data_IF_241329925357
#
_entry.id   IF_241329925357
#
_cell.length_a   1.000
_cell.length_b   1.000
_cell.length_c   1.000
_cell.angle_alpha   90.00
_cell.angle_beta   90.00
_cell.angle_gamma   90.00
#
_symmetry.space_group_name_H-M   'P 1'
#
loop_
_entity.id
_entity.type
_entity.pdbx_description
1 polymer ?
#
# COMPACT_ATOMS: atom_id res chain seq x y z
N UNK A 1 6.83 -7.52 6.68
CA UNK A 1 6.66 -6.19 6.06
C UNK A 1 5.13 -6.59 5.56
N UNK A 2 4.17 -5.46 5.34
CA UNK A 2 3.02 -5.37 4.70
C UNK A 2 3.05 -5.58 3.09
N UNK A 3 1.93 -6.09 2.56
CA UNK A 3 1.79 -5.72 1.10
C UNK A 3 0.39 -4.70 1.13
N UNK A 4 0.48 -3.90 -0.19
CA UNK A 4 -0.58 -3.14 -0.46
C UNK A 4 -1.20 -3.31 -1.87
N UNK A 5 -2.28 -2.67 -2.47
CA UNK A 5 -2.68 -3.02 -3.90
C UNK A 5 -3.93 -2.07 -3.86
N UNK A 6 -3.37 -1.67 -4.83
CA UNK A 6 -4.58 0.02 -5.51
C UNK A 6 -5.00 -0.33 -6.95
N UNK A 7 -6.25 -0.19 -7.21
CA UNK A 7 -6.93 -0.05 -8.82
C UNK A 7 -7.57 1.19 -8.59
N UNK A 8 -6.96 2.02 -9.70
CA UNK A 8 -8.44 2.89 -9.69
C UNK A 8 -8.83 2.79 -11.52
N UNK A 9 -10.03 2.14 -12.07
CA UNK A 9 -10.59 2.37 -13.44
C UNK A 9 -11.36 3.47 -14.04
N UNK A 10 -11.79 3.51 -15.17
CA UNK A 10 -12.51 3.62 -16.07
C UNK A 10 -13.76 2.61 -15.71
N UNK A 11 -13.53 1.64 -16.11
CA UNK A 11 -14.29 0.36 -15.75
C UNK A 11 -14.61 0.23 -14.42
N UNK A 12 -15.51 -0.96 -14.11
CA UNK A 12 -15.23 -1.48 -13.08
C UNK A 12 -14.55 -2.71 -13.02
N UNK A 13 -13.73 -3.21 -11.74
CA UNK A 13 -13.38 -4.00 -11.89
C UNK A 13 -13.87 -4.89 -11.14
N UNK A 14 -14.34 -6.53 -11.11
CA UNK A 14 -14.16 -7.76 -10.03
C UNK A 14 -12.71 -7.95 -8.92
N UNK A 15 -13.53 -7.79 -7.85
CA UNK A 15 -12.10 -8.21 -6.83
C UNK A 15 -11.39 -9.04 -6.94
N UNK A 16 -11.66 -10.09 -7.43
CA UNK A 16 -11.10 -11.42 -7.76
C UNK A 16 -9.82 -11.18 -9.04
N UNK A 17 -10.51 -10.30 -10.06
CA UNK A 17 -9.30 -10.28 -10.89
C UNK A 17 -7.92 -9.58 -10.62
N UNK A 18 -7.87 -9.28 -9.08
CA UNK A 18 -6.94 -8.42 -8.62
C UNK A 18 -6.40 -9.25 -7.02
N UNK A 19 -7.54 -9.36 -6.77
CA UNK A 19 -7.28 -10.07 -5.00
C UNK A 19 -6.89 -11.64 -5.19
N UNK A 20 -7.45 -12.83 -6.12
CA UNK A 20 -7.14 -13.98 -5.68
C UNK A 20 -6.75 -14.66 -7.17
N UNK A 21 -7.12 -14.43 -8.30
CA UNK A 21 -6.75 -15.01 -9.81
C UNK A 21 -5.60 -14.81 -10.03
N UNK A 22 -4.92 -13.35 -10.24
CA UNK A 22 -3.59 -13.86 -10.38
C UNK A 22 -2.30 -14.16 -9.30
N UNK A 23 -1.78 -15.44 -10.48
CA UNK A 23 -0.40 -15.70 -9.99
C UNK A 23 0.47 -15.12 -8.93
N UNK A 24 0.68 -14.14 -8.86
CA UNK A 24 1.05 -13.07 -8.06
C UNK A 24 0.16 -11.76 -7.15
N UNK A 25 -1.18 -12.29 -6.79
CA UNK A 25 -1.84 -11.64 -6.76
C UNK A 25 -1.61 -11.65 -4.94
N UNK A 26 -1.93 -10.09 -4.76
CA UNK A 26 -1.92 -9.76 -3.09
C UNK A 26 -2.06 -10.84 -1.73
N UNK A 27 -2.93 -11.86 -2.05
CA UNK A 27 -3.43 -12.89 -1.78
C UNK A 27 -2.04 -14.25 -1.94
N UNK A 28 -1.42 -13.76 -2.78
CA UNK A 28 -0.72 -14.96 -2.82
C UNK A 28 0.52 -14.57 -2.84
N UNK A 29 0.92 -12.90 -2.59
CA UNK A 29 1.98 -12.29 -1.68
C UNK A 29 1.91 -12.62 -0.22
N UNK A 30 0.82 -12.81 0.06
CA UNK A 30 1.22 -12.63 1.94
C UNK A 30 2.12 -14.23 2.22
N UNK A 31 1.70 -14.69 1.55
CA UNK A 31 2.53 -15.92 1.73
C UNK A 31 3.71 -16.76 0.80
N UNK A 32 3.86 -15.75 -0.17
CA UNK A 32 4.80 -16.02 -1.34
C UNK A 32 5.52 -14.84 -1.64
N UNK A 33 5.91 -13.70 -0.70
CA UNK A 33 6.41 -12.35 -1.07
C UNK A 33 7.82 -12.32 -1.85
N UNK A 34 8.20 -11.76 -2.89
CA UNK A 34 9.36 -12.09 -3.69
C UNK A 34 10.19 -10.95 -3.13
N UNK A 35 9.95 -9.50 -3.06
CA UNK A 35 10.33 -8.48 -3.33
C UNK A 35 10.71 -7.88 -1.66
N UNK A 36 10.70 -8.73 -0.96
CA UNK A 36 10.75 -8.42 1.16
C UNK A 36 11.98 -8.07 1.48
N UNK A 37 11.58 -6.85 2.02
CA UNK A 37 13.22 -6.59 2.94
C UNK A 37 13.11 -7.21 4.42
N UNK A 38 11.67 -7.92 4.68
CA UNK A 38 12.03 -8.95 5.88
C UNK A 38 12.02 -10.29 5.97
N UNK A 39 12.96 -10.93 6.47
CA UNK A 39 13.11 -12.18 6.88
C UNK A 39 11.65 -12.84 7.17
N UNK A 40 10.44 -12.07 7.71
CA UNK A 40 9.44 -12.71 7.98
C UNK A 40 8.84 -13.67 6.89
N UNK A 41 8.41 -14.71 6.69
CA UNK A 41 7.77 -15.22 5.30
C UNK A 41 6.71 -14.93 4.98
N UNK A 42 5.70 -14.37 5.77
CA UNK A 42 4.24 -14.42 6.02
C UNK A 42 3.45 -13.68 6.50
N UNK A 43 3.06 -12.93 5.26
CA UNK A 43 1.92 -11.31 5.89
C UNK A 43 0.23 -12.28 6.44
N UNK A 44 0.36 -12.70 7.52
CA UNK A 44 -0.56 -13.95 8.38
C UNK A 44 -1.81 -12.68 9.54
N UNK A 45 -1.20 -11.70 9.17
CA UNK A 45 -1.98 -10.89 11.06
C UNK A 45 -2.59 -10.50 10.13
N UNK A 46 -3.88 -10.63 9.51
CA UNK A 46 -4.86 -10.05 9.11
C UNK A 46 -4.88 -9.49 7.25
N UNK A 47 -6.00 -8.81 6.88
CA UNK A 47 -6.30 -8.33 6.24
C UNK A 47 -7.11 -7.36 5.84
N UNK A 48 -7.08 -6.44 4.90
CA UNK A 48 -8.49 -5.54 4.35
C UNK A 48 -8.52 -5.32 2.62
N UNK A 49 -9.97 -4.93 2.47
CA UNK A 49 -10.60 -4.50 1.43
C UNK A 49 -11.71 -3.21 1.63
N UNK A 50 -10.84 -2.12 1.27
CA UNK A 50 -11.85 -0.85 0.89
C UNK A 50 -12.07 -0.96 -0.53
N UNK A 51 -13.40 -0.61 -0.71
CA UNK A 51 -13.96 -0.16 -2.35
C UNK A 51 -14.77 1.06 -2.30
N UNK A 52 -15.47 1.57 -3.12
CA UNK A 52 -16.26 2.45 -3.72
C UNK A 52 -17.05 1.74 -4.44
N UNK A 53 -18.48 1.44 -3.80
CA UNK A 53 -19.55 1.16 -4.99
C UNK A 53 -20.01 2.19 -5.88
N UNK A 54 -21.12 1.44 -6.78
CA UNK A 54 -21.08 2.10 -8.38
C UNK A 54 -22.64 2.64 -7.78
N UNK A 55 -23.07 2.35 -7.07
CA UNK A 55 -24.68 2.86 -6.86
C UNK A 55 -24.63 3.82 -5.62
N UNK A 56 -23.29 4.36 -5.61
CA UNK A 56 -23.37 4.69 -4.20
C UNK A 56 -24.55 5.84 -4.20
N UNK A 57 -25.73 6.02 -2.96
CA UNK A 57 -26.41 6.14 -2.78
C UNK A 57 -26.85 7.92 -3.03
N UNK A 58 -26.94 9.12 -3.43
CA UNK A 58 -27.02 10.08 -3.23
C UNK A 58 -26.89 11.07 -2.60
N UNK A 59 -25.08 10.96 -1.60
CA UNK A 59 -24.79 11.71 -0.70
C UNK A 59 -23.94 10.63 0.20
N UNK A 60 -23.71 9.16 -0.11
CA UNK A 60 -23.25 8.33 0.75
C UNK A 60 -21.66 8.20 -0.21
N UNK A 61 -20.74 8.85 -0.18
CA UNK A 61 -19.33 8.34 -0.64
C UNK A 61 -18.49 7.64 0.26
N UNK A 62 -18.80 7.21 1.43
CA UNK A 62 -18.43 6.70 2.36
C UNK A 62 -17.77 5.72 1.46
N UNK A 63 -16.74 5.00 1.96
CA UNK A 63 -15.70 3.04 1.08
C UNK A 63 -16.70 1.97 1.87
N UNK A 64 -16.73 1.31 1.13
CA UNK A 64 -17.17 -0.14 1.88
C UNK A 64 -15.89 -0.50 2.23
N UNK A 65 -16.37 -1.75 4.21
CA UNK A 65 -14.76 -2.27 4.54
C UNK A 65 -15.46 -3.21 4.61
N UNK A 66 -14.26 -4.58 4.39
CA UNK A 66 -14.27 -5.77 4.45
C UNK A 66 -12.64 -5.79 5.40
N UNK A 67 -12.91 -6.39 6.43
CA UNK A 67 -11.58 -6.40 6.60
C UNK A 67 -11.67 -7.61 7.91
N UNK A 68 -10.39 -8.51 8.28
CA UNK A 68 -10.08 -9.52 9.12
C UNK A 68 -9.09 -9.60 9.69
N UNK A 69 -8.69 -10.57 11.06
CA UNK A 69 -7.67 -11.09 11.49
C UNK A 69 -6.83 -12.03 11.22
N UNK A 70 -7.84 -12.93 10.31
CA UNK A 70 -8.07 -14.11 9.89
C UNK A 70 -6.48 -13.70 8.33
N UNK A 71 -5.89 -14.96 8.06
CA UNK A 71 -4.80 -15.13 7.14
C UNK A 71 -5.84 -14.75 5.78
N UNK A 72 -5.56 -13.60 4.92
CA UNK A 72 -6.15 -13.78 3.76
C UNK A 72 -6.49 -14.68 2.81
N UNK A 73 -5.12 -15.86 2.38
CA UNK A 73 -5.35 -17.14 1.94
C UNK A 73 -6.76 -18.00 2.70
N UNK A 74 -6.90 -18.16 3.56
CA UNK A 74 -7.41 -19.19 4.34
C UNK A 74 -8.95 -18.42 4.68
N UNK A 75 -9.17 -17.37 4.21
CA UNK A 75 -10.81 -16.84 4.38
C UNK A 75 -11.41 -16.95 3.26
N UNK A 76 -12.66 -17.94 3.36
CA UNK A 76 -13.84 -17.82 2.49
C UNK A 76 -14.74 -17.09 2.00
N UNK A 77 -14.79 -16.04 3.17
CA UNK A 77 -15.69 -14.68 3.18
C UNK A 77 -14.93 -13.86 1.79
N UNK A 78 -13.80 -13.54 1.32
CA UNK A 78 -13.00 -12.82 0.99
C UNK A 78 -12.86 -13.56 -0.20
N UNK A 79 -13.07 -14.81 -0.84
CA UNK A 79 -12.79 -15.34 -1.99
C UNK A 79 -14.72 -15.52 -2.67
N UNK A 80 -15.83 -15.62 -1.74
CA UNK A 80 -16.87 -15.13 -2.03
C UNK A 80 -17.14 -13.63 -2.65
N UNK A 81 -17.06 -12.69 -1.70
CA UNK A 81 -17.25 -11.21 -1.84
C UNK A 81 -16.34 -11.05 -3.00
N UNK A 82 -15.21 -11.53 -3.17
CA UNK A 82 -14.04 -11.06 -4.58
C UNK A 82 -14.95 -11.34 -5.82
N UNK A 83 -15.48 -12.62 -5.93
CA UNK A 83 -16.10 -13.09 -7.47
C UNK A 83 -17.30 -12.24 -7.46
N UNK A 84 -17.92 -11.68 -6.58
CA UNK A 84 -19.48 -11.03 -7.01
C UNK A 84 -19.19 -9.32 -6.83
N UNK A 85 -18.13 -8.89 -6.15
CA UNK A 85 -17.89 -7.42 -6.10
C UNK A 85 -17.55 -7.21 -7.44
N UNK A 86 -17.78 -5.54 -7.64
CA UNK A 86 -16.72 -4.54 -8.46
C UNK A 86 -16.87 -3.53 -8.07
N UNK A 87 -15.81 -2.50 -8.82
CA UNK A 87 -15.54 -1.47 -8.32
C UNK A 87 -14.76 -0.78 -9.08
N UNK A 88 -15.04 0.83 -8.99
CA UNK A 88 -13.76 1.28 -9.76
C UNK A 88 -12.56 1.89 -9.46
N UNK A 89 -12.93 1.84 -8.32
CA UNK A 89 -11.65 2.20 -6.67
C UNK A 89 -11.42 1.20 -5.99
N UNK A 90 -10.45 0.32 -5.63
CA UNK A 90 -9.98 -0.45 -4.67
C UNK A 90 -8.33 -0.59 -4.08
N UNK A 91 -8.80 -0.20 -2.79
CA UNK A 91 -7.83 -0.34 -1.99
C UNK A 91 -7.50 -2.03 -0.73
N UNK A 92 -6.71 -2.57 -1.21
CA UNK A 92 -6.55 -3.76 -0.30
C UNK A 92 -5.39 -3.83 0.51
N UNK A 93 -5.64 -4.57 1.55
CA UNK A 93 -3.42 -4.63 2.02
C UNK A 93 -3.62 -5.96 2.90
N UNK A 94 -2.89 -6.82 2.93
CA UNK A 94 -2.06 -7.50 3.90
C UNK A 94 -1.17 -7.56 4.67
N UNK A 95 -1.58 -7.41 6.11
CA UNK A 95 -0.75 -7.05 7.20
C UNK A 95 -0.14 -8.44 7.93
N UNK A 96 1.47 -8.18 7.86
CA UNK A 96 2.36 -8.22 8.26
C UNK A 96 3.16 -7.74 9.67
N UNK A 97 2.01 -7.99 11.30
CA UNK A 97 2.36 -7.32 12.51
C UNK A 97 3.87 -7.00 12.89
N UNK A 98 4.48 -6.09 12.91
CA UNK A 98 5.81 -5.54 13.49
C UNK A 98 5.50 -4.83 14.92
N UNK A 99 4.14 -4.53 15.07
CA UNK A 99 3.83 -3.68 16.24
C UNK A 99 1.83 -3.80 16.82
N UNK A 100 1.64 -3.82 17.54
CA UNK A 100 0.34 -4.03 18.12
C UNK A 100 -0.26 -5.37 17.90
N UNK A 101 -1.28 -5.11 18.51
CA UNK A 101 -2.38 -6.92 18.67
C UNK A 101 -2.93 -7.17 17.65
N UNK A 102 -3.32 -8.41 17.34
CA UNK A 102 -4.57 -8.66 16.37
C UNK A 102 -5.44 -8.27 16.94
N UNK A 103 -5.91 -7.40 15.96
CA UNK A 103 -7.24 -6.43 16.13
C UNK A 103 -7.61 -6.53 14.65
N UNK A 104 -8.78 -6.66 14.15
CA UNK A 104 -9.36 -5.88 12.93
C UNK A 104 -9.18 -4.35 13.15
N UNK A 105 -9.52 -3.52 14.00
CA UNK A 105 -8.90 -2.07 14.47
C UNK A 105 -7.14 -1.95 13.58
N UNK A 106 -6.63 -2.54 13.95
CA UNK A 106 -5.56 -2.90 13.31
C UNK A 106 -5.63 -2.98 11.77
N UNK A 107 -6.37 -3.60 11.24
CA UNK A 107 -6.40 -4.04 9.71
C UNK A 107 -6.81 -2.52 8.79
N UNK A 108 -5.52 -2.20 7.97
CA UNK A 108 -6.26 -1.52 7.09
C UNK A 108 -7.14 -2.18 6.03
N UNK A 109 -7.82 -1.19 4.97
CA UNK A 109 -7.67 0.63 5.54
C UNK A 109 -8.43 1.19 6.46
N UNK A 110 -7.77 2.51 7.00
CA UNK A 110 -8.34 3.10 7.55
C UNK A 110 -9.38 3.82 6.81
N UNK A 111 -10.42 4.13 7.42
CA UNK A 111 -11.05 5.48 6.80
C UNK A 111 -12.04 6.03 7.61
N UNK A 112 -12.07 7.41 7.46
CA UNK A 112 -12.49 8.95 8.02
C UNK A 112 -14.24 9.64 6.57
N UNK A 113 -14.77 9.48 7.15
CA UNK A 113 -16.10 9.94 5.93
C UNK A 113 -15.85 9.03 4.32
N UNK A 114 -15.57 9.96 3.35
CA UNK A 114 -15.19 9.74 2.13
C UNK A 114 -13.52 9.34 1.85
N UNK A 115 -12.63 9.40 3.11
CA UNK A 115 -11.22 9.11 3.07
C UNK A 115 -10.87 7.72 3.37
N UNK A 116 -10.13 7.08 2.42
CA UNK A 116 -9.19 5.74 2.45
C UNK A 116 -7.58 5.76 3.17
N UNK A 117 -7.25 4.81 3.93
CA UNK A 117 -5.53 5.32 4.37
C UNK A 117 -5.09 4.20 4.26
N UNK A 118 -3.83 3.69 3.43
CA UNK A 118 -3.17 2.39 4.06
C UNK A 118 -1.94 3.06 4.03
N UNK A 119 -0.79 2.06 5.28
CA UNK A 119 0.39 2.21 5.23
C UNK A 119 1.24 0.67 5.30
N UNK A 120 2.13 0.84 4.10
CA UNK A 120 3.10 -0.25 4.80
C UNK A 120 4.32 0.63 4.94
N UNK A 121 4.84 -0.09 6.12
CA UNK A 121 6.31 0.65 6.75
C UNK A 121 6.16 0.43 7.87
N UNK A 122 6.76 1.49 8.87
CA UNK A 122 6.63 1.63 10.10
C UNK A 122 7.88 2.67 10.60
N UNK A 123 7.17 3.54 11.66
CA UNK A 123 8.02 4.59 12.46
C UNK A 123 8.99 3.75 13.35
N UNK A 124 10.19 4.03 13.15
CA UNK A 124 11.16 4.02 13.89
C UNK A 124 10.65 4.41 15.19
N UNK A 125 11.04 3.38 16.48
CA UNK A 125 10.96 4.56 18.10
C UNK A 125 9.62 5.19 18.06
N UNK A 126 8.47 4.40 17.02
CA UNK A 126 7.37 5.14 18.00
C UNK A 126 6.62 5.99 18.80
N UNK A 127 7.24 4.80 19.96
CA UNK A 127 6.55 4.81 21.27
C UNK A 127 7.39 6.49 22.02
N UNK A 128 8.01 6.83 21.24
CA UNK A 128 8.84 8.09 21.61
C UNK A 128 8.28 8.84 21.60
N UNK A 129 7.41 9.30 20.28
CA UNK A 129 6.77 10.20 19.45
C UNK A 129 5.62 10.05 19.49
N UNK A 130 5.18 9.12 20.42
CA UNK A 130 3.97 8.65 19.98
C UNK A 130 2.57 10.13 21.03
N UNK A 131 3.25 10.09 21.95
CA UNK A 131 2.57 11.32 22.91
C UNK A 131 2.48 12.11 22.19
N UNK A 132 3.91 12.82 21.93
CA UNK A 132 3.90 13.91 20.87
C UNK A 132 2.71 14.22 19.63
N UNK A 133 2.73 13.33 19.04
CA UNK A 133 1.77 13.07 17.87
C UNK A 133 0.39 13.32 18.63
N UNK A 134 -0.25 12.65 19.29
CA UNK A 134 -1.38 12.57 20.13
C UNK A 134 -1.67 14.34 20.59
N UNK A 135 -1.01 14.47 21.44
CA UNK A 135 -1.18 16.21 21.50
C UNK A 135 -0.67 17.28 20.81
N UNK A 136 -0.65 16.85 19.76
CA UNK A 136 -0.76 17.74 18.34
C UNK A 136 -1.57 18.08 17.43
N UNK A 137 -2.14 17.14 17.14
CA UNK A 137 -3.40 16.52 16.34
C UNK A 137 -4.47 17.33 16.95
N UNK A 138 -5.46 17.58 16.15
CA UNK A 138 -7.17 17.91 16.71
C UNK A 138 -7.81 16.79 17.64
N UNK A 139 -8.44 16.95 18.62
CA UNK A 139 -8.88 16.20 19.42
C UNK A 139 -10.32 15.38 18.62
N UNK A 140 -10.77 15.59 17.98
CA UNK A 140 -11.67 14.77 16.65
C UNK A 140 -10.93 13.25 16.16
N UNK A 141 -9.86 13.89 15.73
CA UNK A 141 -9.43 12.95 14.67
C UNK A 141 -8.43 11.83 15.84
N UNK A 142 -7.94 12.71 16.85
CA UNK A 142 -7.57 11.43 18.44
C UNK A 142 -8.82 10.95 19.03
N UNK A 143 -10.12 11.19 19.00
CA UNK A 143 -11.03 10.29 18.94
C UNK A 143 -11.52 9.43 18.05
N UNK A 144 -10.77 9.05 16.98
CA UNK A 144 -10.99 8.19 15.62
C UNK A 144 -10.14 7.28 16.28
N UNK A 145 -8.88 7.25 16.33
CA UNK A 145 -8.32 5.85 16.80
C UNK A 145 -8.75 5.00 18.26
N UNK A 146 -8.68 3.97 17.08
CA UNK A 146 -9.90 2.53 18.00
C UNK A 146 -8.37 1.76 18.43
N UNK A 147 -7.85 1.28 17.30
CA UNK A 147 -6.73 0.67 17.49
C UNK A 147 -5.24 1.14 18.43
N UNK A 148 -4.29 0.39 18.15
CA UNK A 148 -2.96 0.55 18.80
C UNK A 148 -1.69 0.87 17.55
N UNK A 149 -1.73 0.99 16.67
CA UNK A 149 -0.97 1.33 15.50
C UNK A 149 -0.27 2.44 15.37
N UNK A 150 1.01 2.38 15.42
CA UNK A 150 1.56 3.77 14.38
C UNK A 150 0.69 4.01 13.35
N UNK A 151 0.70 3.37 12.37
CA UNK A 151 -0.07 3.64 11.07
C UNK A 151 -1.37 3.84 11.06
N UNK A 152 -2.42 3.69 12.60
CA UNK A 152 -4.20 4.80 12.75
C UNK A 152 -3.75 5.99 12.88
N UNK A 153 -2.44 6.00 13.98
CA UNK A 153 -1.65 7.85 14.46
C UNK A 153 -1.13 8.37 13.32
N UNK A 154 -1.12 7.57 12.13
CA UNK A 154 -0.79 8.65 10.63
C UNK A 154 -1.38 8.95 10.09
N UNK A 155 -2.45 7.93 10.52
CA UNK A 155 -4.01 8.41 9.29
C UNK A 155 -4.35 9.73 10.21
N UNK A 156 -4.68 9.77 11.77
CA UNK A 156 -5.05 10.75 12.49
C UNK A 156 -4.59 12.03 12.25
N UNK A 157 -3.38 11.71 12.03
CA UNK A 157 -2.07 13.07 11.86
C UNK A 157 -2.47 13.44 10.12
N UNK A 158 -2.76 12.92 9.64
CA UNK A 158 -2.89 12.64 7.74
C UNK A 158 -4.41 13.84 7.83
N UNK A 159 -4.92 13.65 8.51
CA UNK A 159 -6.37 14.47 8.79
C UNK A 159 -6.68 15.43 9.04
N UNK A 160 -5.64 16.09 10.37
CA UNK A 160 -5.02 16.69 11.09
C UNK A 160 -4.76 17.76 9.93
N UNK A 161 -3.58 17.59 9.47
CA UNK A 161 -2.62 17.66 8.01
C UNK A 161 -3.77 18.75 6.82
N UNK A 162 -5.09 17.57 6.62
CA UNK A 162 -5.74 17.76 5.79
C UNK A 162 -6.39 19.19 5.96
N UNK A 163 -6.59 19.26 7.62
CA UNK A 163 -7.62 20.83 7.92
C UNK A 163 -6.61 21.69 7.78
N UNK A 164 -5.97 21.59 8.29
CA UNK A 164 -4.57 22.61 8.81
C UNK A 164 -4.01 23.31 7.04
N UNK A 165 -4.33 22.40 5.75
CA UNK A 165 -4.13 22.98 4.54
C UNK A 165 -5.02 23.35 3.99
N UNK A 166 -6.55 23.48 4.50
CA UNK A 166 -7.94 24.20 4.34
C UNK A 166 -8.76 22.80 3.57
N UNK A 167 -8.62 21.56 4.07
CA UNK A 167 -9.49 20.69 3.68
C UNK A 167 -10.15 20.36 4.94
N UNK A 168 -11.62 20.56 4.66
CA UNK A 168 -12.47 19.78 6.03
C UNK A 168 -12.35 18.30 5.94
N UNK A 169 -12.34 17.49 6.27
CA UNK A 169 -12.21 15.94 6.30
C UNK A 169 -13.48 15.47 6.74
N UNK A 170 -14.18 16.32 7.31
CA UNK A 170 -15.98 16.22 8.17
C UNK A 170 -16.57 16.07 6.61
N UNK A 171 -16.38 17.21 5.72
CA UNK A 171 -17.35 17.62 4.42
C UNK A 171 -18.04 16.51 3.72
N UNK A 172 -17.17 15.31 3.31
CA UNK A 172 -17.38 14.38 2.42
C UNK A 172 -16.97 14.79 1.02
N UNK A 173 -16.53 15.93 1.03
CA UNK A 173 -16.63 16.26 -0.25
C UNK A 173 -14.96 15.85 -1.03
N UNK A 174 -14.93 15.62 -2.24
CA UNK A 174 -13.21 15.44 -2.92
C UNK A 174 -12.43 16.99 -2.45
N UNK A 175 -11.26 16.37 -2.04
CA UNK A 175 -10.07 17.27 -1.74
C UNK A 175 -9.33 17.72 -3.55
N UNK A 176 -8.70 18.81 -3.01
CA UNK A 176 -8.04 19.37 -4.28
C UNK A 176 -6.72 17.92 -4.20
N UNK A 177 -6.26 17.78 -5.35
CA UNK A 177 -5.31 16.93 -5.26
C UNK A 177 -4.19 17.33 -4.50
N UNK A 178 -3.26 18.83 -4.81
CA UNK A 178 -2.48 19.33 -4.12
C UNK A 178 -2.47 19.55 -3.18
N UNK A 179 -3.57 19.89 -1.99
CA UNK A 179 -3.97 19.63 -0.79
C UNK A 179 -3.73 18.26 -0.39
N UNK A 180 -4.47 17.40 -0.81
CA UNK A 180 -3.68 15.88 -0.39
C UNK A 180 -3.05 15.45 -0.66
N UNK A 181 -1.92 15.91 -2.12
CA UNK A 181 -0.52 15.57 -1.82
C UNK A 181 0.23 15.98 -1.33
N UNK A 182 0.09 17.71 -0.39
CA UNK A 182 0.80 18.33 0.36
C UNK A 182 0.43 17.65 1.67
N UNK A 183 -0.96 17.27 2.22
CA UNK A 183 -1.10 16.71 3.28
C UNK A 183 -0.15 15.75 3.70
N UNK A 184 -0.11 14.80 2.89
CA UNK A 184 0.75 13.57 2.96
C UNK A 184 2.38 13.95 3.18
N UNK A 185 3.31 15.01 2.30
CA UNK A 185 3.96 15.44 2.80
C UNK A 185 3.97 15.81 3.89
N UNK A 186 3.70 16.88 4.58
CA UNK A 186 3.37 17.27 5.71
C UNK A 186 3.21 16.51 7.07
N UNK A 187 2.46 15.13 6.63
CA UNK A 187 2.94 14.35 7.74
C UNK A 187 3.92 12.96 7.46
N UNK A 188 4.57 13.33 6.45
CA UNK A 188 6.24 12.60 6.77
C UNK A 188 6.73 13.35 7.58
N UNK A 189 6.91 15.12 7.00
CA UNK A 189 7.51 15.46 7.68
C UNK A 189 7.63 15.80 8.94
N UNK A 190 6.38 16.01 9.91
CA UNK A 190 5.84 16.00 10.78
C UNK A 190 7.00 14.34 12.07
N UNK A 191 6.30 13.40 11.29
CA UNK A 191 6.96 12.26 12.03
C UNK A 191 8.55 12.24 11.59
N UNK A 192 8.88 12.60 10.40
CA UNK A 192 10.38 12.55 10.35
C UNK A 192 11.53 13.80 11.33
N UNK A 193 10.58 14.86 11.30
CA UNK A 193 11.01 15.74 12.37
C UNK A 193 11.26 14.90 13.91
N UNK A 194 10.05 14.35 14.20
CA UNK A 194 9.66 14.09 15.99
C UNK A 194 10.71 12.87 15.69
N UNK A 195 11.06 11.93 14.87
CA UNK A 195 12.29 10.78 15.02
C UNK A 195 13.08 11.17 15.17
N UNK A 196 13.61 12.04 14.35
CA UNK A 196 15.23 11.94 14.22
C UNK A 196 15.61 13.14 15.59
N UNK A 197 14.53 13.32 16.57
CA UNK A 197 15.19 13.80 17.34
C UNK A 197 15.03 12.72 18.77
N UNK A 198 14.91 11.31 18.63
CA UNK A 198 14.77 10.35 19.26
C UNK A 198 15.90 9.26 18.78
N UNK A 199 15.83 8.88 17.54
CA UNK A 199 16.76 8.01 16.60
C UNK A 199 17.26 8.32 15.55
N UNK A 200 18.52 7.29 15.16
CA UNK A 200 18.63 7.30 13.63
C UNK A 200 18.13 6.49 12.91
N UNK A 201 17.67 5.24 13.66
CA UNK A 201 16.70 4.38 12.82
C UNK A 201 15.54 4.67 11.59
N UNK A 202 15.79 4.10 10.16
CA UNK A 202 15.12 4.66 8.97
C UNK A 202 13.88 4.23 9.52
N UNK A 203 12.99 5.09 9.33
CA UNK A 203 11.16 4.48 9.05
C UNK A 203 11.05 4.52 7.67
N UNK A 204 9.96 3.67 7.26
CA UNK A 204 9.22 3.41 5.75
C UNK A 204 8.05 3.96 6.11
N UNK A 205 7.86 5.07 5.26
CA UNK A 205 6.67 5.63 5.06
C UNK A 205 5.85 5.42 3.61
N UNK A 206 5.88 4.31 3.06
CA UNK A 206 4.87 4.36 2.00
C UNK A 206 3.64 4.43 2.30
N UNK A 207 2.95 5.60 2.38
CA UNK A 207 1.28 6.40 2.24
C UNK A 207 0.44 5.65 1.40
N UNK A 208 -0.47 5.42 1.40
CA UNK A 208 -1.77 5.54 0.09
C UNK A 208 -2.89 6.06 0.57
N UNK A 209 -3.49 7.25 0.12
CA UNK A 209 -4.67 7.50 0.44
C UNK A 209 -5.26 8.20 -0.65
N UNK A 210 -6.93 8.12 -0.43
CA UNK A 210 -7.63 8.72 -1.58
C UNK A 210 -8.98 9.27 -0.77
N UNK A 211 -9.76 9.98 -1.48
CA UNK A 211 -10.94 10.58 -1.55
C UNK A 211 -11.97 9.80 -2.09
N UNK A 212 -11.78 9.27 -2.60
CA UNK A 212 -12.75 8.18 -3.64
C UNK A 212 -12.69 8.78 -4.78
N UNK A 213 -12.05 9.80 -5.54
CA UNK A 213 -11.75 10.24 -6.66
C UNK A 213 -10.13 10.27 -6.66
N UNK A 214 -9.68 10.80 -6.15
CA UNK A 214 -7.65 11.58 -6.18
C UNK A 214 -7.31 10.36 -5.48
N UNK A 215 -6.35 9.75 -5.97
CA UNK A 215 -5.15 8.99 -4.93
C UNK A 215 -3.97 9.55 -4.73
N UNK A 216 -2.90 9.35 -3.87
CA UNK A 216 -1.50 9.76 -3.39
C UNK A 216 -1.09 8.79 -2.86
N UNK A 217 -0.06 8.37 -3.55
CA UNK A 217 0.66 7.33 -2.84
C UNK A 217 1.96 7.79 -2.45
N UNK A 218 3.00 7.73 -1.64
CA UNK A 218 4.53 7.75 -1.09
C UNK A 218 5.02 6.82 -1.40
N UNK A 219 6.37 6.83 -1.77
CA UNK A 219 7.62 5.90 -1.61
C UNK A 219 8.75 6.47 -0.26
N UNK A 220 8.79 6.28 0.52
CA UNK A 220 9.51 6.94 1.17
C UNK A 220 10.21 6.64 2.71
N UNK A 221 11.47 6.67 2.58
CA UNK A 221 12.51 6.42 3.96
C UNK A 221 12.95 7.73 4.41
N UNK A 222 13.30 7.48 5.56
CA UNK A 222 13.88 8.49 6.41
C UNK A 222 15.51 7.65 6.49
N UNK A 223 16.32 7.51 5.52
CA UNK A 223 17.48 7.51 4.98
C UNK A 223 17.81 7.95 4.19
N UNK A 224 19.54 7.57 3.59
CA UNK A 224 20.34 7.78 2.27
C UNK A 224 20.74 6.47 1.92
N UNK A 225 21.09 5.79 2.67
CA UNK A 225 21.68 4.30 2.44
C UNK A 225 20.46 3.28 2.47
N UNK A 226 19.57 3.73 3.46
CA UNK A 226 18.36 1.82 3.11
C UNK A 226 17.33 2.38 2.14
N UNK A 227 16.96 1.03 1.50
CA UNK A 227 16.22 0.83 0.55
C UNK A 227 14.71 1.34 1.27
N UNK A 228 14.00 2.24 0.70
CA UNK A 228 12.57 2.11 0.38
C UNK A 228 11.37 0.84 0.59
N UNK A 229 10.80 0.65 1.71
CA UNK A 229 9.87 -0.61 0.93
C UNK A 229 9.49 -0.06 -0.77
N UNK A 230 9.47 -1.88 -1.02
CA UNK A 230 8.72 -1.55 -3.10
C UNK A 230 7.79 -1.14 -2.93
N UNK A 231 7.71 -0.16 -4.22
CA UNK A 231 6.31 0.46 -4.82
C UNK A 231 6.62 0.15 -6.18
N UNK A 232 5.48 -0.26 -6.70
CA UNK A 232 5.04 -0.30 -8.22
C UNK A 232 3.74 0.28 -8.80
N UNK A 233 3.97 0.94 -10.49
CA UNK A 233 2.72 1.54 -10.59
C UNK A 233 2.71 0.54 -12.10
N UNK A 234 1.39 0.38 -12.80
CA UNK A 234 1.27 -0.05 -13.71
C UNK A 234 -0.13 0.91 -14.67
N UNK A 235 -0.05 0.87 -15.91
CA UNK A 235 -1.20 2.09 -16.19
C UNK A 235 -1.33 1.16 -17.56
N UNK A 236 -2.66 0.90 -18.31
CA UNK A 236 -3.10 0.39 -19.40
C UNK A 236 -4.51 0.84 -19.99
N UNK A 237 -4.73 -0.14 -20.65
CA UNK A 237 -6.13 0.00 -21.69
C UNK A 237 -6.67 -1.38 -20.85
N UNK A 238 -6.44 -2.43 -20.78
CA UNK A 238 -7.38 -3.35 -19.66
C UNK A 238 -5.85 -3.84 -18.91
N UNK A 239 -6.80 -4.71 -18.06
CA UNK A 239 -5.82 -6.09 -17.38
C UNK A 239 -6.61 -7.01 -17.25
N UNK A 240 -5.84 -8.01 -18.12
CA UNK A 240 -7.06 -9.07 -18.78
C UNK A 240 -6.41 -10.81 -18.38
N UNK A 241 -7.23 -12.11 -17.98
CA UNK A 241 -6.59 -12.74 -18.16
C UNK A 241 -6.35 -13.59 -19.31
N UNK A 242 -5.11 -14.03 -19.82
CA UNK A 242 -5.17 -14.38 -20.98
C UNK A 242 -4.32 -16.00 -21.09
N UNK A 243 -4.39 -16.61 -19.71
CA UNK A 243 -3.90 -17.76 -19.43
C UNK A 243 -5.13 -18.31 -17.87
N UNK A 244 -5.05 -19.39 -17.33
CA UNK A 244 -5.86 -19.57 -16.34
C UNK A 244 -4.61 -19.12 -14.89
N UNK A 245 -4.79 -17.64 -13.83
CA UNK A 245 -4.55 -17.21 -13.65
C UNK A 245 -3.07 -16.10 -13.68
N UNK A 246 -3.37 -15.98 -15.38
CA UNK A 246 -2.06 -15.58 -16.30
C UNK A 246 -2.60 -14.34 -16.24
N UNK A 247 -2.41 -12.91 -16.36
CA UNK A 247 -2.68 -11.52 -16.14
C UNK A 247 -1.90 -10.89 -17.09
N UNK A 248 -2.36 -10.10 -17.51
CA UNK A 248 -1.18 -8.89 -18.70
C UNK A 248 -2.01 -7.78 -18.70
N UNK A 249 -0.73 -6.40 -18.71
CA UNK A 249 -1.33 -5.27 -19.07
C UNK A 249 -1.11 -4.91 -20.65
N UNK A 250 -2.60 -4.78 -21.29
CA UNK A 250 -2.92 -4.35 -22.35
C UNK A 250 -2.27 -2.44 -22.25
N UNK A 251 -2.19 -2.29 -23.44
CA UNK A 251 -1.72 -1.12 -23.40
C UNK A 251 -2.16 -1.11 -25.18
N UNK A 252 -3.48 -0.89 -25.45
CA UNK A 252 -4.23 -0.39 -26.79
C UNK A 252 -4.29 0.89 -27.37
N UNK A 253 -4.08 1.69 -28.32
CA UNK A 253 -4.35 2.69 -29.10
C UNK A 253 -4.34 4.13 -27.42
N UNK A 254 -3.15 4.27 -27.33
CA UNK A 254 -2.87 5.00 -26.41
C UNK A 254 -3.72 5.41 -25.36
N UNK A 255 -4.92 4.52 -24.92
CA UNK A 255 -5.73 4.68 -24.02
C UNK A 255 -5.39 4.15 -22.69
N UNK A 256 -5.31 5.20 -22.00
CA UNK A 256 -4.68 5.17 -20.58
C UNK A 256 -6.65 4.14 -19.66
N UNK A 257 -7.09 3.52 -19.64
CA UNK A 257 -8.44 3.26 -18.69
C UNK A 257 -7.59 2.90 -17.40
N UNK A 258 -7.06 1.93 -16.87
CA UNK A 258 -6.83 2.12 -15.67
C UNK A 258 -5.54 2.51 -14.93
N UNK A 259 -4.77 2.41 -13.80
CA UNK A 259 -3.90 2.63 -13.24
C UNK A 259 -4.19 1.57 -11.83
N UNK A 260 -2.98 0.91 -11.77
CA UNK A 260 -2.45 0.26 -10.44
C UNK A 260 -1.62 0.73 -10.07
N UNK A 261 -1.77 0.30 -8.58
CA UNK A 261 -0.12 0.65 -7.84
C UNK A 261 0.05 -0.26 -6.78
N UNK A 262 0.98 -1.14 -6.93
CA UNK A 262 1.15 -2.23 -5.60
C UNK A 262 2.68 -2.47 -5.64
N UNK A 263 2.47 -3.01 -3.89
CA UNK A 263 4.07 -3.40 -3.08
C UNK A 263 4.55 -4.21 -4.00
N UNK A 264 4.20 -5.01 -4.59
CA UNK A 264 4.76 -6.32 -5.69
C UNK A 264 4.28 -6.03 -6.95
N UNK A 265 4.75 -5.82 -8.25
CA UNK A 265 3.71 -6.33 -9.89
C UNK A 265 2.83 -7.98 -9.20
N UNK A 266 1.46 -7.84 -9.81
CA UNK A 266 0.82 -8.56 -10.40
C UNK A 266 0.87 -9.72 -11.60
N UNK A 267 2.18 -8.93 -12.06
CA UNK A 267 2.28 -10.05 -13.44
C UNK A 267 3.77 -10.13 -13.48
N UNK A 268 4.21 -11.32 -14.14
CA UNK A 268 5.30 -11.69 -14.21
C UNK A 268 6.42 -10.90 -15.96
N UNK A 269 5.48 -10.24 -16.66
CA UNK A 269 5.70 -9.44 -17.69
C UNK A 269 6.47 -8.01 -17.06
N UNK A 270 7.86 -8.06 -17.58
CA UNK A 270 8.75 -7.11 -16.98
C UNK A 270 8.02 -5.86 -17.65
N UNK A 271 7.61 -5.42 -18.54
CA UNK A 271 7.20 -3.86 -19.33
C UNK A 271 6.00 -3.76 -18.77
N UNK A 272 5.41 -4.64 -17.64
CA UNK A 272 3.83 -3.92 -17.28
C UNK A 272 3.95 -2.84 -16.13
N UNK A 273 5.19 -3.27 -15.21
CA UNK A 273 5.56 -2.44 -13.96
C UNK A 273 6.42 -1.86 -14.40
N UNK A 274 6.47 -0.14 -13.30
CA UNK A 274 7.42 0.79 -13.10
C UNK A 274 7.85 0.76 -11.71
N UNK A 275 8.86 0.69 -11.28
CA UNK A 275 9.24 1.01 -9.67
C UNK A 275 9.61 2.07 -10.14
N UNK A 276 8.42 2.82 -8.63
CA UNK A 276 7.72 4.10 -8.16
C UNK A 276 9.83 4.34 -7.42
N UNK A 277 10.16 5.92 -7.89
CA UNK A 277 11.89 6.30 -7.26
C UNK A 277 11.48 6.15 -5.83
N UNK A 278 12.28 5.94 -4.90
CA UNK A 278 12.70 6.16 -3.83
C UNK A 278 12.23 7.76 -3.41
N UNK A 279 12.00 8.39 -2.03
CA UNK A 279 11.60 9.51 -1.31
C UNK A 279 10.87 10.17 -2.61
N UNK A 280 9.57 9.88 -3.16
CA UNK A 280 8.71 10.37 -3.79
C UNK A 280 7.30 10.11 -3.83
N UNK A 281 6.52 10.51 -4.00
CA UNK A 281 4.52 10.43 -4.41
C UNK A 281 4.57 9.53 -5.89
N UNK A 282 3.25 9.65 -5.74
CA UNK A 282 2.52 9.36 -6.84
C UNK A 282 1.24 10.11 -6.75
N UNK A 283 0.71 10.97 -7.69
CA UNK A 283 -0.21 11.53 -7.59
C UNK A 283 -1.57 10.93 -8.67
N UNK A 284 -2.69 10.58 -8.40
CA UNK A 284 -3.59 10.04 -9.75
C UNK A 284 -4.91 10.92 -9.49
N UNK A 285 -5.34 11.37 -10.74
CA UNK A 285 -6.86 12.26 -11.00
C UNK A 285 -6.90 11.54 -12.15
N UNK A 286 -8.46 11.59 -12.51
CA UNK A 286 -8.51 11.14 -13.56
C UNK A 286 -7.94 10.24 -14.78
N UNK A 287 -7.40 9.49 -13.57
CA UNK A 287 -6.26 8.42 -14.08
C UNK A 287 -5.16 8.70 -14.70
N UNK A 288 -4.81 10.10 -15.38
CA UNK A 288 -3.70 10.89 -14.98
C UNK A 288 -2.40 10.53 -13.81
N UNK A 289 -1.27 9.88 -13.78
CA UNK A 289 -0.24 9.74 -12.90
C UNK A 289 0.71 10.63 -13.48
N UNK A 290 0.54 11.69 -12.29
CA UNK A 290 2.14 12.39 -11.67
C UNK A 290 2.80 11.80 -10.96
N UNK A 291 4.42 11.73 -11.02
CA UNK A 291 5.50 11.79 -10.21
C UNK A 291 5.63 12.79 -9.54
N UNK A 292 6.11 12.89 -8.43
CA UNK A 292 6.87 14.17 -7.58
C UNK A 292 8.03 14.05 -6.88
N UNK A 293 9.04 14.60 -6.75
CA UNK A 293 10.14 13.74 -5.43
C UNK A 293 9.80 14.94 -4.85
N UNK A 294 10.24 14.16 -2.81
CA UNK A 294 10.13 14.86 -1.75
C UNK A 294 11.52 15.19 -1.69
N UNK A 295 11.87 16.42 -2.12
CA UNK A 295 12.97 16.97 -2.07
C UNK A 295 13.11 17.47 -0.34
N UNK A 296 14.04 16.49 0.55
CA UNK A 296 14.44 17.03 1.46
C UNK A 296 15.87 16.09 1.87
N UNK A 297 16.57 15.98 3.34
CA UNK A 297 17.62 15.37 3.61
C UNK A 297 18.21 14.07 3.12
N UNK A 298 17.10 13.32 2.95
CA UNK A 298 17.05 12.00 2.43
C UNK A 298 17.07 11.64 0.58
N UNK A 299 16.97 12.99 0.06
CA UNK A 299 16.17 12.50 -1.57
C UNK A 299 17.83 12.64 -2.12
N UNK A 300 17.60 11.48 -3.20
CA UNK A 300 18.99 11.30 -3.88
C UNK A 300 18.34 11.26 -5.20
N UNK A 301 18.81 11.89 -6.29
CA UNK A 301 18.17 11.84 -7.68
C UNK A 301 18.86 10.96 -8.67
N UNK A 302 19.94 10.13 -8.09
CA UNK A 302 20.60 8.71 -8.50
C UNK A 302 20.29 7.82 -7.39
N UNK A 303 19.27 7.01 -6.64
CA UNK A 303 19.43 6.45 -5.20
C UNK A 303 19.94 5.03 -5.85
N UNK A 304 20.81 4.76 -5.35
CA UNK A 304 21.82 3.84 -5.18
C UNK A 304 21.61 3.05 -4.47
N UNK A 305 20.73 3.32 -3.08
CA UNK A 305 20.02 2.94 -2.18
C UNK A 305 20.03 1.37 -2.16
N UNK A 306 21.05 0.78 -0.90
CA UNK A 306 20.84 -0.78 -0.94
C UNK A 306 20.96 -0.83 0.68
N UNK A 307 20.05 -1.88 0.95
CA UNK A 307 19.59 -2.15 2.32
C UNK A 307 21.48 -1.98 3.51
N UNK A 308 21.45 -1.13 4.33
CA UNK A 308 22.51 -1.45 5.51
C UNK A 308 22.00 -3.41 6.03
N UNK A 309 23.63 -3.61 5.98
CA UNK A 309 23.45 -5.40 6.77
C UNK A 309 23.24 -5.02 7.89
N UNK A 310 23.59 -3.66 8.82
CA UNK A 310 23.23 -3.50 10.36
C UNK A 310 22.16 -3.22 10.33
N UNK A 311 21.18 -2.32 9.79
CA UNK A 311 19.83 -2.90 9.80
C UNK A 311 18.93 -3.96 9.42
N UNK A 312 19.64 -4.76 8.04
CA UNK A 312 18.87 -5.88 8.06
C UNK A 312 19.30 -7.11 9.52
N UNK A 313 20.44 -6.72 10.14
CA UNK A 313 21.03 -7.68 10.98
C UNK A 313 20.04 -7.75 12.18
N UNK A 314 19.56 -6.20 12.62
CA UNK A 314 19.03 -5.76 13.52
C UNK A 314 17.41 -5.74 13.44
N UNK A 315 16.79 -6.45 12.36
CA UNK A 315 15.50 -6.82 12.02
C UNK A 315 15.45 -8.27 11.70
N UNK A 316 16.64 -8.91 12.35
CA UNK A 316 16.44 -10.76 12.18
C UNK A 316 16.94 -11.17 10.45
N UNK A 317 17.27 -10.45 9.71
CA UNK A 317 17.32 -10.61 8.26
C UNK A 317 18.60 -11.26 8.19
N UNK A 318 19.12 -12.71 7.93
CA UNK A 318 20.23 -13.63 7.87
C UNK A 318 19.69 -14.16 6.71
N UNK A 319 20.96 -13.74 6.07
CA UNK A 319 21.04 -14.40 4.35
C UNK A 319 21.10 -13.42 3.20
N UNK A 320 21.70 -13.50 2.47
CA UNK A 320 22.68 -12.76 1.06
C UNK A 320 21.12 -12.64 0.22
N UNK A 321 21.04 -11.57 -0.16
CA UNK A 321 19.98 -11.01 -1.10
C UNK A 321 20.78 -11.17 -2.30
N UNK A 322 19.70 -11.22 -3.29
CA UNK A 322 19.80 -11.19 -4.56
C UNK A 322 20.20 -9.83 -4.74
N UNK A 323 21.30 -9.51 -5.76
CA UNK A 323 20.83 -7.93 -5.80
C UNK A 323 19.59 -7.95 -7.08
N UNK A 324 19.49 -6.34 -7.23
CA UNK A 324 18.36 -6.31 -8.11
C UNK A 324 18.49 -6.91 -9.62
N UNK A 325 19.93 -7.04 -9.80
CA UNK A 325 20.36 -7.41 -10.74
C UNK A 325 20.07 -9.19 -11.18
N UNK A 326 19.78 -9.59 -10.27
CA UNK A 326 19.81 -11.09 -9.65
C UNK A 326 18.55 -11.60 -10.18
N UNK A 327 17.19 -10.54 -9.77
CA UNK A 327 16.19 -11.16 -9.50
C UNK A 327 15.63 -11.03 -11.07
N UNK A 328 16.01 -10.28 -11.94
CA UNK A 328 15.89 -10.39 -13.64
C UNK A 328 16.40 -11.53 -14.21
N UNK A 329 17.53 -12.66 -13.78
CA UNK A 329 18.05 -13.00 -14.89
C UNK A 329 17.57 -15.07 -15.01
N UNK A 330 16.34 -15.05 -14.12
CA UNK A 330 16.18 -16.40 -14.17
C UNK A 330 14.86 -16.94 -13.22
N UNK A 331 14.06 -16.66 -14.06
CA UNK A 331 12.69 -17.53 -13.79
C UNK A 331 12.99 -18.72 -14.13
N UNK A 332 13.43 -20.02 -14.08
CA UNK A 332 13.03 -21.34 -14.84
C UNK A 332 11.68 -21.55 -15.04
N UNK A 333 11.18 -21.59 -16.13
CA UNK A 333 9.58 -22.43 -16.29
C UNK A 333 9.21 -23.71 -14.92
N UNK A 334 8.26 -23.14 -14.20
CA UNK A 334 7.84 -24.40 -13.61
C UNK A 334 8.30 -25.41 -13.96
N UNK A 335 8.01 -26.26 -13.83
CA UNK A 335 8.27 -27.65 -14.63
C UNK A 335 7.24 -28.16 -13.59
N UNK A 336 5.91 -28.81 -14.05
CA UNK A 336 4.88 -29.61 -12.92
C UNK A 336 5.42 -30.87 -12.85
N UNK A 337 5.65 -31.15 -11.52
CA UNK A 337 5.73 -32.13 -11.19
C UNK A 337 4.24 -32.73 -10.35
N UNK A 338 3.63 -33.57 -10.92
CA UNK A 338 1.92 -34.10 -10.55
C UNK A 338 2.30 -34.84 -9.57
N UNK A 339 1.43 -34.29 -8.61
CA UNK A 339 1.37 -34.59 -6.76
C UNK A 339 0.14 -35.62 -7.28
N UNK A 340 -0.09 -36.78 -7.44
CA UNK A 340 -1.35 -37.15 -7.96
C UNK A 340 -1.98 -37.22 -6.19
N UNK A 341 -3.71 -36.72 -6.19
CA UNK A 341 -4.38 -36.57 -5.21
C UNK A 341 -4.58 -38.24 -4.54
N UNK A 342 -4.70 -38.37 -3.27
CA UNK A 342 -5.13 -39.82 -2.85
C UNK A 342 -6.37 -39.72 -2.54
N UNK A 343 -7.07 -40.74 -3.27
CA UNK A 343 -8.81 -40.57 -2.73
C UNK A 343 -8.32 -41.76 -1.39
N UNK A 344 -9.34 -40.97 -0.93
CA UNK A 344 -10.06 -41.88 -0.10
C UNK A 344 -11.17 -40.73 1.12
#
# INVERSE_FOLDING_TARGET
MCRFLIYKGKDPMTLSNLLTKPQHSIINQSYDSRLRIDAQPVNGDGFGVGYYTLDGGRGDRAPCLYKAITPAWNNLNLQRISEKTRSKLIFAHVRASTYGVLSETNCHPFTYENIMFMHNGGISNFDKIKLRLINFIDEKFFLQIKGSTDSECCFALLLHCLKVNGFDPDSGELCDLKILRQSVVDTIQHIKNWVKEVSNDPSLLNFAVTDGENIVVSRYVTSRTDEAASLYFSTGSNFVEFAPGRFKMERMNKSQNLVMVASEPLTFERNDWLSVPTNSTISISKLNVLLHPILDEYYSPDPTQSRSFDYASSKGMIGSYPTEQDTYNEVPPLEREGRAVPTH
#
